data_IF_218729458370
#
_entry.id   IF_218729458370
#
_cell.length_a   1.000
_cell.length_b   1.000
_cell.length_c   1.000
_cell.angle_alpha   90.00
_cell.angle_beta   90.00
_cell.angle_gamma   90.00
#
_symmetry.space_group_name_H-M   'P 1'
#
loop_
_entity.id
_entity.type
_entity.pdbx_description
1 polymer ?
#
# COMPACT_ATOMS: atom_id res chain seq x y z
N UNK A 1 0.74 17.58 9.99
CA UNK A 1 0.44 17.47 11.63
C UNK A 1 0.25 16.10 12.50
N UNK A 2 1.26 16.34 13.31
CA UNK A 2 0.68 14.66 13.86
C UNK A 2 -0.04 14.92 15.50
N UNK A 3 -1.63 14.37 15.51
CA UNK A 3 -1.72 14.30 17.04
C UNK A 3 -2.00 13.57 17.54
N UNK A 4 -2.22 13.32 19.01
CA UNK A 4 -2.53 12.73 20.10
C UNK A 4 -4.00 11.83 19.57
N UNK A 5 -3.60 10.52 20.01
CA UNK A 5 -5.11 9.89 19.62
C UNK A 5 -6.05 9.95 20.47
N UNK A 6 -5.63 9.65 21.70
CA UNK A 6 -6.66 9.97 22.37
C UNK A 6 -7.37 11.22 23.27
N UNK A 7 -6.28 12.38 23.25
CA UNK A 7 -6.98 13.83 23.28
C UNK A 7 -7.60 14.44 21.82
N UNK A 8 -7.23 13.98 21.00
CA UNK A 8 -6.75 14.94 19.21
C UNK A 8 -6.33 16.07 19.22
N UNK A 9 -5.33 16.54 20.33
CA UNK A 9 -4.76 17.49 20.01
C UNK A 9 -3.72 17.16 19.64
N UNK A 10 -3.29 18.86 18.86
CA UNK A 10 -2.13 18.51 17.40
C UNK A 10 -0.94 18.82 18.42
N UNK A 11 0.20 17.34 18.27
CA UNK A 11 1.21 17.17 18.80
C UNK A 11 2.49 18.03 17.95
N UNK A 12 2.54 18.28 16.59
CA UNK A 12 3.65 18.31 16.18
C UNK A 12 3.39 18.93 15.01
N UNK A 13 3.37 20.06 14.16
CA UNK A 13 3.35 20.26 13.15
C UNK A 13 4.43 20.22 12.08
N UNK A 14 4.49 19.36 10.82
CA UNK A 14 5.49 19.05 9.81
C UNK A 14 4.94 19.17 8.72
N UNK A 15 4.30 20.33 8.52
CA UNK A 15 4.11 20.92 7.16
C UNK A 15 5.45 21.76 6.45
N UNK A 16 6.48 21.80 7.03
CA UNK A 16 7.67 22.28 6.77
C UNK A 16 8.56 21.39 5.91
N UNK A 17 8.18 20.53 6.21
CA UNK A 17 8.86 18.94 5.34
C UNK A 17 9.15 18.76 4.26
N UNK A 18 8.29 19.06 3.44
CA UNK A 18 7.66 19.31 2.09
C UNK A 18 7.57 20.69 0.98
N UNK A 19 7.83 21.02 0.42
CA UNK A 19 7.40 21.55 -0.60
C UNK A 19 5.87 21.85 -1.37
N UNK A 20 5.94 20.76 -1.44
CA UNK A 20 4.41 20.02 -2.01
C UNK A 20 3.42 19.46 -0.93
N UNK A 21 2.52 18.98 -1.69
CA UNK A 21 1.84 17.97 -0.91
C UNK A 21 1.84 16.66 -0.69
N UNK A 22 2.51 16.39 0.81
CA UNK A 22 2.57 14.66 1.17
C UNK A 22 1.18 14.08 0.92
N UNK A 23 1.51 13.38 -0.17
CA UNK A 23 0.49 12.23 -0.84
C UNK A 23 1.00 10.87 -0.11
N UNK A 24 1.84 10.48 0.45
CA UNK A 24 1.99 9.16 1.15
C UNK A 24 2.81 8.78 2.65
N UNK A 25 2.69 7.71 3.31
CA UNK A 25 3.11 7.79 4.49
C UNK A 25 3.56 6.31 4.71
N UNK A 26 4.88 6.16 5.33
CA UNK A 26 5.34 4.74 5.73
C UNK A 26 5.68 4.57 6.78
N UNK A 27 5.51 3.69 8.16
CA UNK A 27 5.78 3.38 9.18
C UNK A 27 6.70 2.33 8.95
N UNK A 28 8.07 3.02 9.61
CA UNK A 28 9.39 1.80 9.83
C UNK A 28 9.25 1.24 11.59
N UNK A 29 8.34 -0.17 11.79
CA UNK A 29 8.64 -0.29 13.13
C UNK A 29 9.91 -0.85 14.02
N UNK A 30 10.95 -0.93 13.44
CA UNK A 30 12.42 -1.00 13.46
C UNK A 30 13.18 -0.07 13.98
N UNK A 31 12.85 1.13 13.19
CA UNK A 31 13.71 2.30 14.04
C UNK A 31 13.29 3.41 14.04
N UNK A 32 11.65 3.08 14.05
CA UNK A 32 10.51 4.02 14.59
C UNK A 32 10.73 5.25 13.92
N UNK A 33 10.59 5.29 12.42
CA UNK A 33 10.63 6.49 11.62
C UNK A 33 9.48 6.75 10.71
N UNK A 34 9.11 7.95 10.60
CA UNK A 34 7.92 8.72 9.88
C UNK A 34 8.24 8.48 8.40
N UNK A 35 8.69 7.52 7.21
CA UNK A 35 8.60 8.00 5.78
C UNK A 35 7.83 8.78 5.64
N UNK A 36 7.84 9.93 4.76
CA UNK A 36 6.91 10.93 4.01
C UNK A 36 7.21 10.78 2.12
N UNK A 37 6.38 10.44 1.67
CA UNK A 37 6.60 10.98 0.20
C UNK A 37 5.93 11.76 -0.25
N UNK A 38 6.47 13.23 -1.28
CA UNK A 38 5.56 14.25 -1.77
C UNK A 38 5.15 14.44 -3.20
N UNK A 39 4.74 15.29 -3.35
CA UNK A 39 4.73 16.50 -5.19
C UNK A 39 5.91 16.66 -5.27
N UNK A 40 7.05 17.09 -4.18
CA UNK A 40 8.27 17.52 -4.62
C UNK A 40 9.45 16.81 -4.97
N UNK A 41 8.53 15.67 -5.47
CA UNK A 41 9.60 14.12 -5.54
C UNK A 41 10.59 13.99 -4.43
N UNK A 42 10.27 14.48 -3.26
CA UNK A 42 11.41 13.96 -2.12
C UNK A 42 10.53 12.89 -1.27
N UNK A 43 11.80 11.77 -0.74
CA UNK A 43 11.36 11.01 0.83
C UNK A 43 11.94 11.47 1.34
N UNK A 44 11.31 11.73 2.99
CA UNK A 44 12.01 12.16 3.75
C UNK A 44 11.87 10.92 5.32
N UNK A 45 12.60 11.02 6.10
CA UNK A 45 12.28 9.52 7.04
C UNK A 45 12.46 10.82 8.32
N UNK A 46 11.78 10.77 9.29
CA UNK A 46 11.42 11.45 10.37
C UNK A 46 11.36 10.68 11.86
N UNK A 47 12.34 11.08 12.18
CA UNK A 47 12.41 11.14 13.85
C UNK A 47 11.56 11.38 14.34
N UNK A 48 10.16 11.43 14.78
CA UNK A 48 9.52 11.81 16.03
C UNK A 48 9.44 12.37 17.07
N UNK A 49 10.61 11.54 17.89
CA UNK A 49 11.15 11.88 18.87
C UNK A 49 12.12 12.89 18.92
N UNK A 50 12.90 13.30 18.01
CA UNK A 50 13.40 14.67 17.93
C UNK A 50 12.89 15.70 18.00
N UNK A 51 12.87 16.06 19.55
CA UNK A 51 12.53 18.18 19.38
C UNK A 51 13.09 18.60 18.38
N UNK A 52 12.49 19.62 17.63
CA UNK A 52 13.14 20.79 16.72
C UNK A 52 13.27 19.91 15.28
N UNK A 53 14.27 19.52 15.15
CA UNK A 53 14.12 18.71 12.96
C UNK A 53 14.46 17.69 13.04
N UNK A 54 13.19 16.64 12.94
CA UNK A 54 13.34 15.37 12.76
C UNK A 54 13.65 14.51 11.80
N UNK A 55 13.84 15.57 10.48
CA UNK A 55 14.75 14.94 9.28
C UNK A 55 16.15 14.33 9.67
N UNK A 56 16.32 13.06 9.25
CA UNK A 56 17.08 11.63 9.77
C UNK A 56 18.31 11.77 8.42
N UNK A 57 17.09 11.49 7.15
CA UNK A 57 17.39 11.00 5.55
C UNK A 57 16.48 11.17 4.86
N UNK A 58 17.19 11.94 3.53
CA UNK A 58 16.85 12.55 2.66
C UNK A 58 17.05 11.17 1.19
N UNK A 59 15.88 10.53 0.46
CA UNK A 59 15.88 10.30 -0.90
C UNK A 59 15.84 10.94 -1.92
N UNK A 60 16.54 11.05 -2.61
CA UNK A 60 15.90 11.65 -3.88
C UNK A 60 16.77 11.08 -5.45
N UNK A 61 15.35 10.33 -6.15
CA UNK A 61 15.96 9.71 -6.99
C UNK A 61 14.34 9.96 -8.10
N UNK A 62 13.36 10.05 -7.41
CA UNK A 62 12.27 10.53 -8.39
C UNK A 62 12.31 11.80 -8.99
N UNK A 63 11.49 11.61 -9.63
CA UNK A 63 11.57 13.08 -10.52
C UNK A 63 9.51 13.83 -10.72
N UNK A 64 8.71 12.99 -10.11
CA UNK A 64 7.49 13.26 -9.92
C UNK A 64 7.04 13.29 -8.72
N UNK A 65 5.82 13.12 -8.38
CA UNK A 65 5.06 12.99 -7.11
C UNK A 65 5.27 11.26 -7.05
N UNK A 66 5.92 11.17 -5.22
CA UNK A 66 6.14 10.08 -4.57
C UNK A 66 4.53 9.40 -4.35
N UNK A 67 4.23 8.15 -5.04
CA UNK A 67 2.31 8.03 -4.93
C UNK A 67 2.82 6.88 -4.12
N UNK A 68 3.68 6.18 -4.01
CA UNK A 68 3.49 4.51 -2.70
C UNK A 68 4.66 4.59 -2.27
N UNK A 69 5.03 4.30 -0.58
CA UNK A 69 5.81 3.81 0.42
C UNK A 69 5.60 2.73 0.78
N UNK A 70 6.37 1.93 1.00
CA UNK A 70 6.27 0.45 1.92
C UNK A 70 7.27 0.09 2.49
N UNK A 71 7.70 0.08 4.13
CA UNK A 71 8.41 -0.53 4.24
C UNK A 71 8.57 -1.96 4.22
N UNK A 72 9.75 -2.95 4.01
CA UNK A 72 9.72 -4.12 4.42
C UNK A 72 9.14 -4.77 5.70
N UNK A 73 9.17 -6.31 5.93
CA UNK A 73 8.58 -6.29 7.15
C UNK A 73 9.82 -6.36 8.13
N UNK A 74 10.88 -6.74 7.82
CA UNK A 74 12.33 -6.31 8.76
C UNK A 74 12.78 -4.89 8.65
N UNK A 75 12.33 -3.80 8.67
CA UNK A 75 12.66 -2.07 8.21
C UNK A 75 13.66 -1.98 7.42
N UNK A 76 13.81 -2.85 6.91
CA UNK A 76 15.65 -3.18 5.89
C UNK A 76 15.23 -2.07 4.64
N UNK A 77 14.17 -2.37 3.89
CA UNK A 77 14.56 -2.14 3.00
C UNK A 77 13.15 -1.45 2.88
N UNK A 78 13.26 0.13 1.68
CA UNK A 78 12.07 0.95 1.64
C UNK A 78 11.85 0.34 0.22
N UNK A 79 10.33 0.62 -0.24
CA UNK A 79 10.05 0.75 -1.73
C UNK A 79 9.15 1.89 -1.57
N UNK A 80 9.78 2.25 -2.95
CA UNK A 80 8.96 3.76 -3.30
C UNK A 80 8.66 3.58 -4.98
N UNK A 81 7.15 4.00 -4.85
CA UNK A 81 6.32 4.25 -6.53
C UNK A 81 6.52 5.82 -6.64
N UNK A 82 6.88 6.10 -8.01
CA UNK A 82 6.44 7.24 -8.16
C UNK A 82 5.80 7.43 -9.79
N UNK A 83 5.12 9.00 -10.05
CA UNK A 83 4.00 8.93 -10.80
C UNK A 83 5.04 9.20 -12.22
N UNK A 84 6.04 8.87 -12.31
CA UNK A 84 7.06 8.67 -13.46
C UNK A 84 6.98 7.35 -14.00
N UNK A 85 6.61 6.34 -12.86
CA UNK A 85 6.42 5.22 -13.26
C UNK A 85 7.61 4.18 -12.81
N UNK A 86 8.39 4.92 -11.98
CA UNK A 86 9.92 4.33 -11.37
C UNK A 86 9.26 3.64 -10.09
N UNK A 87 9.77 2.48 -9.83
CA UNK A 87 9.72 1.79 -9.01
C UNK A 87 11.20 1.77 -7.83
N UNK A 88 11.35 2.06 -7.08
CA UNK A 88 12.64 2.20 -6.01
C UNK A 88 12.80 1.53 -5.12
N UNK A 89 14.43 0.93 -4.46
CA UNK A 89 14.32 -0.18 -3.83
C UNK A 89 15.59 0.78 -2.79
N UNK A 90 15.56 1.03 -1.86
CA UNK A 90 16.64 1.61 -1.04
C UNK A 90 16.68 0.88 0.17
N UNK A 91 18.46 0.23 0.67
CA UNK A 91 18.62 0.12 2.05
C UNK A 91 18.45 1.47 3.28
N UNK A 92 18.17 0.88 4.30
CA UNK A 92 17.87 1.73 5.61
C UNK A 92 19.49 1.75 5.63
N UNK A 93 20.31 1.05 6.39
CA UNK A 93 21.13 0.97 6.45
C UNK A 93 22.27 2.17 5.65
N UNK A 94 21.97 2.09 4.23
CA UNK A 94 22.97 3.37 3.86
C UNK A 94 22.59 4.81 3.87
N UNK A 95 23.26 5.34 3.91
CA UNK A 95 23.51 7.31 3.70
C UNK A 95 23.05 6.84 2.79
N UNK A 96 23.29 6.81 1.72
CA UNK A 96 23.46 7.25 0.19
C UNK A 96 21.58 7.58 -0.62
N UNK A 97 21.88 8.99 -1.00
CA UNK A 97 20.84 9.27 -1.66
C UNK A 97 20.15 8.52 -2.88
N UNK A 98 20.84 7.72 -3.17
CA UNK A 98 20.45 6.92 -4.55
C UNK A 98 20.28 5.37 -4.03
N UNK A 99 18.80 4.87 -4.95
CA UNK A 99 18.01 3.91 -4.51
C UNK A 99 19.20 2.50 -4.81
N UNK A 100 19.50 1.02 -4.60
CA UNK A 100 19.89 0.41 -4.46
C UNK A 100 19.36 -0.88 -5.68
N UNK A 101 18.05 -0.65 -6.42
CA UNK A 101 17.08 -0.50 -7.39
C UNK A 101 16.28 0.06 -8.14
N UNK A 102 16.64 0.59 -9.56
CA UNK A 102 15.45 1.45 -9.77
C UNK A 102 15.16 1.36 -11.36
N UNK A 103 13.68 0.59 -10.99
CA UNK A 103 13.88 0.11 -12.37
C UNK A 103 11.80 0.66 -13.00
N UNK A 104 11.80 0.90 -14.22
CA UNK A 104 11.25 1.38 -15.24
C UNK A 104 10.08 0.33 -16.00
N UNK A 105 9.74 -0.75 -15.23
CA UNK A 105 9.20 -2.12 -15.89
C UNK A 105 7.77 -1.56 -15.78
N UNK A 106 7.04 -0.58 -15.02
CA UNK A 106 5.37 -0.35 -14.92
C UNK A 106 5.65 0.26 -16.23
N UNK A 107 4.68 0.33 -16.54
CA UNK A 107 4.50 1.63 -18.12
C UNK A 107 3.36 2.86 -17.03
N UNK A 108 2.55 3.05 -16.26
CA UNK A 108 2.75 3.51 -15.18
C UNK A 108 2.66 3.87 -14.07
N UNK A 109 2.11 4.98 -13.27
CA UNK A 109 2.18 5.12 -11.83
C UNK A 109 2.21 4.08 -11.13
N UNK A 110 3.14 3.94 -10.23
CA UNK A 110 3.43 2.90 -9.08
C UNK A 110 2.64 3.54 -7.83
N UNK A 111 1.69 3.49 -7.40
CA UNK A 111 1.38 3.33 -6.17
C UNK A 111 0.58 2.55 -5.23
N UNK A 112 0.22 1.56 -6.05
CA UNK A 112 -0.01 0.16 -4.95
C UNK A 112 1.59 -0.83 -4.45
N UNK A 113 1.63 -0.72 -3.69
CA UNK A 113 3.02 -1.42 -3.02
C UNK A 113 2.61 -2.25 -1.54
N UNK A 114 2.97 -3.93 -1.72
CA UNK A 114 2.82 -4.51 -1.00
C UNK A 114 3.78 -5.14 -0.68
N UNK A 115 4.53 -5.74 0.67
CA UNK A 115 5.93 -6.75 0.67
C UNK A 115 4.69 -7.61 1.39
N UNK A 116 5.38 -9.17 0.67
CA UNK A 116 5.37 -9.75 1.37
C UNK A 116 5.29 -10.24 3.15
N UNK A 117 4.53 -10.84 3.76
CA UNK A 117 4.85 -10.54 5.32
C UNK A 117 5.93 -12.00 6.14
N UNK A 118 5.87 -13.25 5.23
CA UNK A 118 6.48 -14.41 5.27
C UNK A 118 7.67 -14.31 4.59
N UNK A 119 8.00 -14.00 3.21
CA UNK A 119 8.95 -14.00 2.15
C UNK A 119 9.69 -12.87 2.15
N UNK A 120 10.60 -12.39 2.95
CA UNK A 120 11.71 -11.11 3.14
C UNK A 120 11.90 -10.31 1.84
N UNK A 121 12.35 -10.92 0.92
CA UNK A 121 12.52 -10.75 -0.73
C UNK A 121 11.23 -10.77 -1.74
N UNK A 122 10.03 -10.94 -1.50
CA UNK A 122 8.99 -10.84 -2.19
C UNK A 122 8.34 -9.51 -1.76
N UNK A 123 7.92 -8.87 -3.28
CA UNK A 123 7.66 -7.69 -3.66
C UNK A 123 6.18 -8.04 -4.25
N UNK A 124 5.19 -6.71 -4.00
CA UNK A 124 4.14 -6.64 -5.19
C UNK A 124 3.89 -5.12 -5.37
N UNK A 125 3.71 -4.97 -6.46
CA UNK A 125 3.39 -3.85 -6.97
C UNK A 125 2.65 -3.47 -7.74
N UNK A 126 1.51 -2.85 -8.21
CA UNK A 126 0.61 -2.71 -8.79
C UNK A 126 0.48 -1.18 -9.73
N UNK A 127 0.40 -1.25 -11.48
CA UNK A 127 0.45 -0.33 -11.96
C UNK A 127 -0.97 0.31 -11.83
N UNK A 128 -0.72 1.94 -12.82
CA UNK A 128 -1.69 2.77 -12.63
C UNK A 128 -2.84 2.54 -14.23
N UNK A 129 -3.49 3.10 -14.98
CA UNK A 129 -4.31 3.09 -15.78
C UNK A 129 -3.58 2.57 -17.04
N UNK A 130 -2.63 3.04 -17.20
CA UNK A 130 -2.16 2.69 -18.41
C UNK A 130 -1.32 1.28 -18.69
N UNK A 131 -0.79 0.73 -17.30
CA UNK A 131 -0.34 -1.01 -17.07
C UNK A 131 -1.13 -1.27 -16.47
N UNK A 132 -2.18 -1.41 -16.03
CA UNK A 132 -2.79 -2.64 -15.77
C UNK A 132 -2.47 -3.37 -14.85
N UNK A 133 -1.28 -3.76 -14.66
CA UNK A 133 -0.57 -5.22 -13.96
C UNK A 133 -0.62 -4.76 -12.47
N UNK A 134 -0.16 -6.30 -11.97
CA UNK A 134 0.06 -7.00 -11.08
C UNK A 134 2.32 -7.00 -11.19
N UNK A 135 2.96 -7.11 -10.96
CA UNK A 135 4.06 -7.46 -10.49
C UNK A 135 4.98 -8.06 -9.41
N UNK A 136 4.98 -8.97 -9.60
CA UNK A 136 6.20 -9.54 -8.34
C UNK A 136 7.20 -9.37 -8.42
N UNK A 137 8.31 -9.48 -7.59
CA UNK A 137 9.85 -8.76 -7.52
C UNK A 137 10.61 -9.28 -6.37
N UNK A 138 11.54 -10.19 -6.85
CA UNK A 138 12.66 -10.39 -6.03
C UNK A 138 13.28 -9.13 -5.62
N UNK A 139 12.74 -8.70 -4.34
CA UNK A 139 13.59 -7.27 -3.91
C UNK A 139 15.25 -7.37 -3.95
N UNK A 140 15.67 -8.80 -3.48
CA UNK A 140 17.21 -8.60 -3.30
C UNK A 140 17.87 -8.35 -4.13
N UNK A 141 17.36 -9.23 -5.58
CA UNK A 141 18.15 -8.56 -6.60
C UNK A 141 17.60 -7.47 -7.76
N UNK A 142 16.02 -7.01 -7.24
CA UNK A 142 15.42 -6.24 -8.50
C UNK A 142 14.84 -6.74 -9.93
N UNK A 143 14.98 -8.14 -9.71
CA UNK A 143 14.15 -8.84 -10.67
C UNK A 143 12.89 -9.12 -10.74
N UNK A 144 12.31 -8.63 -11.84
CA UNK A 144 10.51 -9.01 -11.80
C UNK A 144 10.18 -10.64 -12.07
N UNK A 145 9.71 -11.58 -11.04
CA UNK A 145 9.20 -12.42 -10.96
C UNK A 145 8.15 -13.11 -12.01
N UNK A 146 7.05 -12.33 -12.12
CA UNK A 146 6.02 -12.44 -12.63
C UNK A 146 5.12 -10.99 -13.16
N UNK A 147 4.53 -10.79 -14.05
CA UNK A 147 3.75 -9.78 -14.58
C UNK A 147 2.23 -9.89 -15.44
N UNK A 148 1.69 -9.81 -14.36
CA UNK A 148 0.04 -10.34 -14.20
C UNK A 148 -0.96 -9.47 -14.71
N UNK A 149 -1.06 -9.50 -15.99
CA UNK A 149 -2.45 -8.00 -16.48
C UNK A 149 -3.62 -8.59 -15.76
N UNK A 150 -4.28 -7.21 -15.05
CA UNK A 150 -5.76 -7.36 -14.37
C UNK A 150 -6.66 -6.48 -15.29
N UNK A 151 -6.41 -5.98 -16.22
CA UNK A 151 -7.43 -5.26 -17.18
C UNK A 151 -7.72 -4.27 -16.12
N UNK A 152 -7.46 -3.85 -15.46
CA UNK A 152 -8.30 -2.68 -14.86
C UNK A 152 -6.70 -2.14 -13.72
N UNK A 153 -6.69 -0.36 -13.55
CA UNK A 153 -5.69 0.09 -12.67
C UNK A 153 -5.70 -0.69 -11.39
N UNK A 154 -4.63 -1.23 -10.65
CA UNK A 154 -4.33 -1.39 -9.33
C UNK A 154 -4.28 -0.27 -8.57
N UNK A 155 -5.35 -0.06 -7.66
CA UNK A 155 -5.14 0.78 -6.51
C UNK A 155 -4.87 0.59 -5.67
N UNK A 156 -4.95 -0.72 -4.71
CA UNK A 156 -3.75 -1.00 -3.67
C UNK A 156 -3.69 -2.57 -3.67
N UNK A 157 -2.94 -3.22 -2.75
CA UNK A 157 -2.42 -4.59 -2.52
C UNK A 157 -2.47 -4.52 -1.11
N UNK A 158 -2.51 -6.50 -0.41
CA UNK A 158 -2.24 -6.46 0.68
C UNK A 158 -2.23 -8.31 0.63
N UNK A 159 -0.83 -8.54 1.26
CA UNK A 159 -0.90 -10.18 1.60
C UNK A 159 -1.18 -10.24 2.60
N UNK A 160 -1.55 -11.55 2.43
CA UNK A 160 -2.20 -12.60 3.63
C UNK A 160 -0.96 -13.61 3.78
N UNK A 161 -0.98 -13.29 5.76
CA UNK A 161 0.64 -13.66 6.23
C UNK A 161 0.32 -15.40 6.56
N UNK A 162 -0.42 -15.75 6.23
CA UNK A 162 -0.29 -17.52 6.33
C UNK A 162 -0.54 -18.15 4.96
N UNK A 163 -1.50 -17.61 4.11
CA UNK A 163 -1.49 -18.52 3.31
C UNK A 163 -1.13 -18.09 1.74
N UNK A 164 0.00 -17.01 1.88
CA UNK A 164 0.57 -16.28 0.49
C UNK A 164 -0.07 -16.18 -0.87
N UNK A 165 -1.26 -15.54 -0.07
CA UNK A 165 -2.63 -15.20 -0.89
C UNK A 165 -2.45 -13.26 -1.27
N UNK A 166 -2.58 -13.26 -2.29
CA UNK A 166 -2.34 -11.65 -2.46
C UNK A 166 -3.85 -11.27 -3.19
N UNK A 167 -4.09 -9.65 -2.40
CA UNK A 167 -5.27 -8.84 -2.65
C UNK A 167 -5.32 -7.86 -2.99
N UNK A 168 -5.47 -7.79 -4.55
CA UNK A 168 -5.74 -6.38 -5.40
C UNK A 168 -6.71 -5.72 -5.07
N UNK A 169 -7.04 -4.45 -5.05
CA UNK A 169 -8.30 -3.65 -5.05
C UNK A 169 -8.01 -2.52 -6.73
N UNK A 170 -9.46 -2.71 -7.31
CA UNK A 170 -9.13 -2.00 -8.23
C UNK A 170 -10.01 -0.17 -8.76
N UNK A 171 -9.72 0.25 -9.39
CA UNK A 171 -10.16 1.14 -10.16
C UNK A 171 -10.99 1.10 -11.11
N UNK A 172 -11.52 1.86 -12.06
CA UNK A 172 -12.01 2.01 -13.16
C UNK A 172 -11.38 1.23 -14.30
N UNK A 173 -12.40 0.34 -15.23
CA UNK A 173 -13.50 0.04 -15.51
C UNK A 173 -14.34 -0.81 -14.12
N UNK A 174 -13.90 -1.23 -13.63
CA UNK A 174 -14.71 -2.83 -12.84
C UNK A 174 -14.53 -2.84 -11.76
N UNK A 175 -13.82 -2.01 -10.95
CA UNK A 175 -13.66 -1.41 -9.29
C UNK A 175 -13.48 -2.51 -8.38
N UNK A 176 -13.38 -3.93 -8.83
CA UNK A 176 -13.18 -5.19 -8.33
C UNK A 176 -12.24 -5.31 -7.42
N UNK A 177 -12.09 -5.98 -6.54
CA UNK A 177 -11.28 -6.84 -5.41
C UNK A 177 -11.26 -7.99 -6.03
N UNK A 178 -9.47 -8.69 -6.14
CA UNK A 178 -9.07 -9.74 -6.93
C UNK A 178 -8.17 -10.72 -5.72
N UNK A 179 -8.71 -11.89 -5.23
CA UNK A 179 -7.40 -12.62 -4.97
C UNK A 179 -6.67 -13.37 -5.68
N UNK A 180 -5.24 -13.35 -5.53
CA UNK A 180 -4.41 -14.15 -6.15
C UNK A 180 -3.93 -14.99 -5.44
N UNK A 181 -2.84 -16.17 -5.77
CA UNK A 181 -2.34 -16.98 -5.22
C UNK A 181 -1.19 -17.25 -6.01
N UNK A 182 0.01 -17.10 -4.77
CA UNK A 182 1.18 -17.30 -5.65
C UNK A 182 2.25 -18.69 -5.46
N UNK A 183 2.18 -19.03 -6.87
CA UNK A 183 2.92 -20.77 -7.14
C UNK A 183 4.44 -20.15 -7.33
N UNK A 184 5.38 -20.10 -5.91
CA UNK A 184 6.92 -19.71 -6.83
C UNK A 184 7.46 -20.45 -7.39
N UNK A 185 6.67 -22.28 -7.39
CA UNK A 185 7.66 -23.38 -8.20
C UNK A 185 7.23 -22.88 -9.59
N UNK A 186 5.75 -22.45 -10.01
CA UNK A 186 5.89 -22.33 -11.29
C UNK A 186 5.72 -20.74 -11.79
N UNK A 187 6.19 -20.00 -10.96
CA UNK A 187 6.45 -18.80 -11.08
C UNK A 187 5.15 -18.14 -11.89
N UNK A 188 3.74 -18.10 -11.26
CA UNK A 188 2.45 -17.65 -11.50
C UNK A 188 1.81 -16.95 -10.70
N UNK A 189 0.74 -15.91 -11.31
CA UNK A 189 0.09 -15.75 -10.35
C UNK A 189 -1.35 -16.08 -10.86
N UNK A 190 -1.98 -16.94 -10.25
CA UNK A 190 -3.29 -17.45 -10.30
C UNK A 190 -4.13 -16.76 -9.68
N UNK A 191 -5.59 -16.13 -10.04
CA UNK A 191 -6.58 -15.64 -10.03
C UNK A 191 -7.41 -16.81 -9.38
N UNK A 192 -7.95 -16.58 -7.95
CA UNK A 192 -8.34 -17.19 -7.12
C UNK A 192 -10.30 -16.79 -6.99
N UNK A 193 -10.22 -15.36 -6.79
CA UNK A 193 -11.45 -14.86 -6.51
C UNK A 193 -11.70 -13.51 -7.25
N UNK A 194 -12.79 -13.18 -7.51
CA UNK A 194 -12.99 -12.19 -8.10
C UNK A 194 -13.78 -11.43 -7.19
N UNK A 195 -14.29 -10.12 -6.65
CA UNK A 195 -15.38 -10.02 -5.92
C UNK A 195 -15.54 -8.45 -6.18
N UNK A 196 -17.16 -8.22 -7.10
CA UNK A 196 -17.33 -6.63 -7.41
C UNK A 196 -18.46 -6.49 -6.30
N UNK A 197 -18.23 -5.64 -5.73
CA UNK A 197 -19.63 -4.85 -4.40
C UNK A 197 -19.37 -2.88 -5.13
N UNK A 198 -18.00 -2.74 -4.75
CA UNK A 198 -17.97 -1.17 -4.91
C UNK A 198 -18.15 -1.48 -6.59
N UNK A 199 -19.35 0.51 -6.52
CA UNK A 199 -19.88 0.89 -7.75
C UNK A 199 -18.43 1.75 -8.12
N UNK A 200 -17.62 2.26 -7.35
CA UNK A 200 -16.87 3.13 -8.02
C UNK A 200 -15.33 2.40 -7.68
N UNK A 201 -14.72 3.50 -8.02
CA UNK A 201 -12.86 3.35 -7.99
C UNK A 201 -12.63 3.43 -6.00
N UNK A 202 -12.30 1.64 -6.09
CA UNK A 202 -11.70 1.45 -4.90
C UNK A 202 -10.50 2.33 -4.75
N UNK A 203 -10.39 3.10 -3.47
CA UNK A 203 -8.90 4.04 -2.94
C UNK A 203 -8.30 3.70 -2.04
N UNK A 204 -8.72 3.26 -0.84
CA UNK A 204 -8.04 2.40 -0.12
C UNK A 204 -7.82 0.91 0.48
N UNK A 205 -7.18 0.23 0.76
CA UNK A 205 -7.36 -0.81 1.33
C UNK A 205 -6.57 -0.46 2.85
N UNK A 206 -7.43 -1.42 4.46
CA UNK A 206 -6.50 -1.59 5.13
C UNK A 206 -6.65 -2.58 5.94
N UNK A 207 -5.96 -3.86 6.21
CA UNK A 207 -5.39 -4.91 6.79
C UNK A 207 -5.66 -4.46 8.65
N UNK A 208 -6.70 -5.70 8.55
CA UNK A 208 -6.80 -5.96 9.95
C UNK A 208 -5.74 -6.54 11.16
N UNK A 209 -5.02 -5.81 12.00
CA UNK A 209 -3.68 -6.57 12.53
C UNK A 209 -3.52 -8.08 12.57
N UNK A 210 -4.84 -8.80 12.70
CA UNK A 210 -4.50 -10.41 13.06
C UNK A 210 -4.57 -10.86 11.64
N UNK A 211 -4.74 -10.04 10.09
CA UNK A 211 -4.42 -10.64 9.05
C UNK A 211 -6.04 -10.86 8.59
N UNK A 212 -7.35 -11.00 9.08
CA UNK A 212 -7.81 -12.30 9.14
C UNK A 212 -8.64 -11.34 7.90
N UNK A 213 -9.12 -10.01 8.37
CA UNK A 213 -10.00 -8.99 7.09
C UNK A 213 -9.28 -7.95 6.54
N UNK A 214 -10.24 -7.44 5.55
CA UNK A 214 -9.41 -6.17 5.18
C UNK A 214 -11.05 -5.41 4.86
N UNK A 215 -10.02 -4.23 5.09
CA UNK A 215 -11.55 -3.00 4.82
C UNK A 215 -10.93 -2.38 3.64
N UNK A 216 -12.18 -2.17 2.61
CA UNK A 216 -12.02 -1.35 1.52
C UNK A 216 -12.87 0.05 1.34
N UNK A 217 -12.41 0.91 0.61
CA UNK A 217 -12.76 2.49 0.88
C UNK A 217 -13.08 2.54 -0.91
N UNK A 218 -14.36 2.58 -1.28
CA UNK A 218 -14.64 3.58 -2.68
C UNK A 218 -14.84 5.23 -2.85
N UNK A 219 -14.78 5.03 -4.37
CA UNK A 219 -15.16 6.34 -4.43
C UNK A 219 -16.89 6.64 -4.08
N UNK A 220 -17.70 5.50 -4.17
CA UNK A 220 -19.28 5.38 -3.89
C UNK A 220 -19.45 5.61 -2.23
N UNK A 221 -18.74 5.93 -1.87
CA UNK A 221 -19.05 6.59 0.25
C UNK A 221 -18.93 5.15 0.64
N UNK A 222 -18.34 4.23 0.47
CA UNK A 222 -19.04 2.79 1.27
C UNK A 222 -17.71 2.47 1.65
N UNK A 223 -17.45 1.83 2.64
CA UNK A 223 -17.02 1.24 3.43
C UNK A 223 -17.14 -0.46 3.19
N UNK A 224 -16.43 -1.20 3.16
CA UNK A 224 -16.62 -2.61 3.04
C UNK A 224 -15.80 -3.55 3.77
N UNK A 225 -16.20 -5.02 4.46
CA UNK A 225 -15.28 -5.78 5.22
C UNK A 225 -15.70 -6.93 5.09
N UNK A 226 -14.12 -7.12 4.51
CA UNK A 226 -14.24 -8.72 3.61
C UNK A 226 -13.20 -10.23 4.46
N UNK A 227 -13.28 -10.56 4.67
CA UNK A 227 -12.91 -11.83 4.98
C UNK A 227 -12.71 -12.71 4.27
N UNK A 228 -11.69 -12.35 3.38
CA UNK A 228 -10.75 -12.82 2.34
C UNK A 228 -9.60 -14.12 2.66
N UNK A 229 -8.60 -14.13 3.56
CA UNK A 229 -7.59 -14.85 4.34
C UNK A 229 -7.98 -15.78 5.09
N UNK A 230 -9.38 -16.58 4.97
CA UNK A 230 -9.57 -17.78 5.80
C UNK A 230 -9.15 -19.04 5.81
N UNK A 231 -7.86 -19.29 6.65
CA UNK A 231 -7.52 -20.70 6.51
C UNK A 231 -7.95 -21.64 6.59
N UNK A 232 -8.99 -21.64 6.79
CA UNK A 232 -9.90 -23.05 6.89
C UNK A 232 -10.49 -23.29 5.69
N UNK A 233 -10.64 -22.22 4.78
CA UNK A 233 -11.32 -22.59 3.57
C UNK A 233 -10.34 -23.23 2.68
N UNK A 234 -9.41 -23.96 2.61
CA UNK A 234 -8.47 -24.87 2.13
C UNK A 234 -8.34 -26.08 2.47
N UNK A 235 -8.63 -26.31 3.52
CA UNK A 235 -8.88 -27.91 3.81
C UNK A 235 -10.40 -28.57 3.19
N UNK A 236 -11.17 -27.95 2.67
CA UNK A 236 -12.40 -28.49 2.12
C UNK A 236 -12.84 -28.17 0.84
N UNK A 237 -12.98 -28.48 -0.60
CA UNK A 237 -13.15 -28.33 -1.86
C UNK A 237 -14.58 -27.93 -1.82
N UNK A 238 -14.71 -26.65 -1.33
CA UNK A 238 -16.07 -25.74 -1.14
C UNK A 238 -15.91 -24.49 -1.63
N UNK A 239 -16.61 -23.85 -2.13
CA UNK A 239 -16.74 -22.32 -2.90
C UNK A 239 -16.30 -21.71 -1.93
N UNK A 240 -15.39 -20.82 -1.65
CA UNK A 240 -15.03 -19.23 -0.66
C UNK A 240 -16.22 -18.24 -1.12
N UNK A 241 -17.23 -18.66 -0.96
CA UNK A 241 -18.27 -17.72 -0.47
C UNK A 241 -17.98 -16.76 0.72
N UNK A 242 -17.45 -15.38 -0.02
CA UNK A 242 -16.84 -14.20 0.72
C UNK A 242 -17.79 -13.80 1.74
N UNK A 243 -18.12 -14.16 2.43
CA UNK A 243 -18.72 -13.56 3.84
C UNK A 243 -18.71 -11.91 3.85
N UNK A 244 -19.37 -11.47 2.97
CA UNK A 244 -18.95 -9.75 3.58
C UNK A 244 -20.63 -9.60 4.84
N UNK A 245 -19.86 -7.91 5.74
CA UNK A 245 -21.28 -7.70 6.63
C UNK A 245 -21.43 -6.37 6.01
N UNK A 246 -21.98 -5.82 5.35
CA UNK A 246 -22.22 -4.55 4.77
C UNK A 246 -22.40 -3.66 6.36
N UNK A 247 -21.25 -3.20 6.47
CA UNK A 247 -21.16 -2.35 7.45
C UNK A 247 -21.54 -0.99 6.46
N UNK A 248 -23.31 -0.46 6.69
CA UNK A 248 -24.21 0.35 6.57
C UNK A 248 -23.63 1.60 6.39
N UNK A 249 -23.61 2.57 5.55
CA UNK A 249 -23.51 3.61 5.55
C UNK A 249 -23.18 4.64 6.44
N UNK A 250 -21.89 5.25 6.07
CA UNK A 250 -21.93 5.90 7.38
C UNK A 250 -22.16 7.14 7.82
N UNK A 251 -23.65 7.00 8.75
CA UNK A 251 -24.02 7.99 9.43
C UNK A 251 -23.09 8.87 10.55
N UNK A 252 -23.19 9.96 10.04
CA UNK A 252 -22.08 11.15 10.57
C UNK A 252 -22.25 10.52 12.36
N UNK A 253 -22.13 10.17 13.32
CA UNK A 253 -22.67 10.47 14.42
C UNK A 253 -21.46 11.30 14.98
N UNK A 254 -20.95 12.44 14.19
CA UNK A 254 -20.56 13.66 14.69
C UNK A 254 -21.38 14.63 14.07
N UNK A 255 -22.26 15.15 14.47
CA UNK A 255 -23.60 15.88 14.39
C UNK A 255 -23.82 16.37 15.33
N UNK A 256 -23.28 16.89 16.63
CA UNK A 256 -23.21 17.41 17.76
C UNK A 256 -22.08 18.71 18.11
N UNK A 257 -22.77 19.61 17.41
CA UNK A 257 -22.87 21.41 18.07
C UNK A 257 -21.24 22.05 17.86
N UNK A 258 -20.65 22.97 17.20
CA UNK A 258 -20.45 23.97 16.80
C UNK A 258 -20.41 24.50 15.79
N UNK A 259 -20.73 25.63 15.35
CA UNK A 259 -20.41 26.24 13.99
C UNK A 259 -19.31 26.62 13.93
N UNK A 260 -18.15 26.59 12.93
CA UNK A 260 -17.13 27.71 12.73
C UNK A 260 -17.89 28.34 11.77
N UNK A 261 -17.56 29.97 12.05
CA UNK A 261 -17.40 30.72 11.18
C UNK A 261 -16.18 30.23 9.93
#
# INVERSE_FOLDING_TARGET
>A
MVFDFETGAPVRDLGWVHDGRCGVLAWNPETRTLTTGSRDSCIWDLDLRCPGFPKTALRSKHTQEVCGLAWSPDGRTLASGGNENLLCLWDARCSRPEPRVASKAHAAAVKAIAWSPDKRSLLATGGGTLDQTVKLWNASSGAVLESKATGTQVTGLAWSKDTGQLLSSHGFSQNQLCVWRWDAAKRSLDKLIEMRKHTARVLALAQSPDFSRVASVGSDEVLMIWSVFDARADAGRGALVGKHRDVRRWDPVFAGGAGLR
#
